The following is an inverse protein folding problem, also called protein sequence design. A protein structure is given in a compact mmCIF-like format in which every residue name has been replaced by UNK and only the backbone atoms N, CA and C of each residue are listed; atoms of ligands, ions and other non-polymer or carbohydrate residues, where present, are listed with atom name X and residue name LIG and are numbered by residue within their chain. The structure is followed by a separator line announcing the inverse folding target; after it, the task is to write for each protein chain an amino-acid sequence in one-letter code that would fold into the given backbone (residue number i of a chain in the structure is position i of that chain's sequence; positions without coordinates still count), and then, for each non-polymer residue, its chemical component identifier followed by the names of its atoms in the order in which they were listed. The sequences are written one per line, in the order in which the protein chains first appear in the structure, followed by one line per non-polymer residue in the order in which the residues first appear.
data_IF_792038274758
#
_entry.id   IF_792038274758
#
_cell.length_a   1.000
_cell.length_b   1.000
_cell.length_c   1.000
_cell.angle_alpha   90.00
_cell.angle_beta   90.00
_cell.angle_gamma   90.00
#
_symmetry.space_group_name_H-M   'P 1'
#
loop_
_entity.id
_entity.type
_entity.pdbx_description
1 polymer ?
#
# COMPACT_ATOMS: atom_id res chain seq x y z
N UNK A 1 -47.35 -4.64 -6.75
CA UNK A 1 -45.99 -5.39 -6.86
C UNK A 1 -44.89 -4.60 -7.01
N UNK A 2 -44.86 -3.35 -8.64
CA UNK A 2 -43.69 -2.75 -9.62
C UNK A 2 -42.89 -2.05 -8.29
N UNK A 3 -43.44 -1.07 -7.18
CA UNK A 3 -42.86 -0.23 -6.68
C UNK A 3 -42.23 -1.00 -5.33
N UNK A 4 -41.81 -2.21 -5.05
CA UNK A 4 -41.40 -2.99 -4.11
C UNK A 4 -40.20 -3.24 -4.63
N UNK A 5 -40.20 -3.89 -6.12
CA UNK A 5 -38.89 -4.34 -7.28
C UNK A 5 -38.23 -3.06 -7.50
N UNK A 6 -38.20 -1.83 -7.60
CA UNK A 6 -37.44 -0.59 -7.37
C UNK A 6 -36.92 -0.23 -6.66
N UNK A 7 -37.35 -0.76 -5.27
CA UNK A 7 -36.74 -0.38 -3.72
C UNK A 7 -35.78 -1.48 -3.92
N UNK A 8 -35.74 -2.26 -4.17
CA UNK A 8 -35.05 -3.68 -4.04
C UNK A 8 -33.51 -3.64 -4.98
N UNK A 9 -34.19 -2.41 -6.30
CA UNK A 9 -33.25 -2.41 -7.66
C UNK A 9 -32.27 -1.38 -6.62
N UNK A 10 -32.98 -0.35 -6.19
CA UNK A 10 -32.10 0.71 -5.80
C UNK A 10 -31.61 0.52 -4.50
N UNK A 11 -31.56 -0.71 -3.63
CA UNK A 11 -30.57 -0.71 -2.67
C UNK A 11 -29.78 -1.47 -2.97
N UNK A 12 -29.80 -2.37 -3.85
CA UNK A 12 -28.37 -3.82 -4.43
C UNK A 12 -27.39 -2.20 -5.28
N UNK A 13 -27.78 -1.95 -6.06
CA UNK A 13 -26.87 -0.53 -6.46
C UNK A 13 -26.51 0.33 -5.36
N UNK A 14 -27.16 0.55 -4.69
CA UNK A 14 -26.51 1.43 -3.19
C UNK A 14 -24.95 0.25 -2.43
N UNK A 15 -25.70 -0.83 -2.32
CA UNK A 15 -24.62 -1.73 -1.66
C UNK A 15 -23.36 -2.12 -2.39
N UNK A 16 -23.76 -1.83 -3.77
CA UNK A 16 -22.81 -1.96 -5.15
C UNK A 16 -21.64 -1.19 -5.02
N UNK A 17 -22.13 0.04 -4.89
CA UNK A 17 -21.46 0.94 -4.92
C UNK A 17 -20.48 1.55 -3.75
N UNK A 18 -20.84 1.18 -2.33
CA UNK A 18 -20.46 1.28 -1.48
C UNK A 18 -19.25 0.25 -1.05
N UNK A 19 -19.30 -0.82 -1.20
CA UNK A 19 -18.60 -2.04 -1.72
C UNK A 19 -17.36 -1.42 -2.77
N UNK A 20 -17.59 -0.58 -3.79
CA UNK A 20 -16.46 -0.48 -4.98
C UNK A 20 -15.67 0.43 -4.19
N UNK A 21 -16.05 1.67 -3.33
CA UNK A 21 -15.26 2.87 -3.05
C UNK A 21 -14.50 2.13 -2.07
N UNK A 22 -14.96 1.03 -1.13
CA UNK A 22 -14.13 0.50 -0.16
C UNK A 22 -12.89 -0.01 -0.66
N UNK A 23 -13.41 -0.90 -1.91
CA UNK A 23 -12.36 -1.56 -2.42
C UNK A 23 -11.33 -0.32 -3.25
N UNK A 24 -11.52 0.37 -3.90
CA UNK A 24 -10.60 1.31 -4.33
C UNK A 24 -10.56 2.45 -3.63
N UNK A 25 -10.38 2.14 -2.40
CA UNK A 25 -9.72 2.93 -1.27
C UNK A 25 -8.85 2.44 -0.18
N UNK A 26 -8.95 0.93 -0.70
CA UNK A 26 -8.21 0.00 -0.18
C UNK A 26 -7.01 -0.27 -1.08
N UNK A 27 -7.05 -0.10 -1.97
CA UNK A 27 -5.75 -0.28 -3.40
C UNK A 27 -5.25 0.63 -3.60
N UNK A 28 -6.05 2.12 -2.79
CA UNK A 28 -5.09 3.56 -2.96
C UNK A 28 -4.27 3.12 -2.04
N UNK A 29 -4.32 2.79 -0.68
CA UNK A 29 -3.79 2.77 0.88
C UNK A 29 -2.14 2.23 0.47
N UNK A 30 -3.02 0.78 -0.01
CA UNK A 30 -2.01 -0.39 -0.94
C UNK A 30 -0.61 0.39 -1.78
N UNK A 31 -1.22 1.03 -2.91
CA UNK A 31 -0.12 2.02 -3.96
C UNK A 31 0.32 2.91 -3.21
N UNK A 32 -0.11 3.77 -1.48
CA UNK A 32 0.35 4.78 -1.02
C UNK A 32 1.69 3.91 -0.21
N UNK A 33 1.45 3.16 0.56
CA UNK A 33 2.11 2.25 1.54
C UNK A 33 3.63 1.63 0.51
N UNK A 34 2.96 1.03 -0.59
CA UNK A 34 4.00 0.47 -1.69
C UNK A 34 4.69 1.68 -2.37
N UNK A 35 4.56 2.92 -2.70
CA UNK A 35 4.98 4.17 -3.05
C UNK A 35 6.54 4.53 -1.93
N UNK A 36 5.82 4.41 -0.25
CA UNK A 36 6.51 4.80 0.49
C UNK A 36 7.70 3.89 0.69
N UNK A 37 7.71 2.42 0.32
CA UNK A 37 8.46 1.19 0.29
C UNK A 37 9.39 1.57 -1.08
N UNK A 38 9.06 1.98 -1.91
CA UNK A 38 10.30 2.02 -3.03
C UNK A 38 10.97 3.36 -2.63
N UNK A 39 10.46 4.60 -2.17
CA UNK A 39 11.37 5.53 -1.50
C UNK A 39 12.09 4.95 -0.51
N UNK A 40 12.14 4.52 0.10
CA UNK A 40 12.62 3.94 0.98
C UNK A 40 13.92 2.97 0.52
N UNK A 41 13.64 2.07 -0.63
CA UNK A 41 14.43 1.28 -1.01
C UNK A 41 15.37 1.94 -1.90
N UNK A 42 14.78 2.58 -2.83
CA UNK A 42 16.22 3.88 -3.85
C UNK A 42 17.02 4.82 -2.90
N UNK A 43 16.24 5.04 -1.27
CA UNK A 43 17.16 5.98 -0.24
C UNK A 43 16.59 7.32 -0.58
N UNK A 44 15.76 7.84 -1.11
CA UNK A 44 14.77 8.98 -1.23
C UNK A 44 14.06 9.32 0.21
N UNK A 45 15.08 9.94 0.66
CA UNK A 45 14.83 10.26 2.86
C UNK A 45 14.49 11.93 3.38
N UNK A 46 13.34 12.06 1.84
CA UNK A 46 12.97 13.75 2.78
C UNK A 46 11.86 13.34 3.97
N UNK A 47 12.61 13.05 4.84
CA UNK A 47 12.40 12.87 6.27
C UNK A 47 10.92 13.38 6.51
N UNK A 48 10.98 14.67 6.31
CA UNK A 48 9.70 15.50 6.03
C UNK A 48 8.32 15.35 5.41
N UNK A 49 8.70 14.84 3.96
CA UNK A 49 7.68 14.18 3.33
C UNK A 49 7.26 12.94 3.40
N UNK A 50 8.25 12.10 3.70
CA UNK A 50 7.93 10.98 4.16
C UNK A 50 6.76 10.61 5.20
N UNK A 51 7.04 11.72 6.16
CA UNK A 51 6.71 11.72 7.58
C UNK A 51 5.00 11.90 7.35
N UNK A 52 5.04 12.83 6.64
CA UNK A 52 3.35 13.81 5.92
C UNK A 52 2.81 12.58 5.29
N UNK A 53 3.25 11.59 4.34
CA UNK A 53 2.52 10.62 3.15
C UNK A 53 2.63 9.37 4.62
N UNK A 54 3.19 9.72 5.56
CA UNK A 54 2.63 8.29 6.13
C UNK A 54 1.76 8.33 7.41
N UNK A 55 1.54 10.13 7.93
CA UNK A 55 0.70 10.57 8.89
C UNK A 55 -0.94 10.56 7.69
N UNK A 56 -1.02 10.47 6.42
CA UNK A 56 -1.34 10.69 5.36
C UNK A 56 -2.08 9.44 5.17
N UNK A 57 -1.55 7.98 5.15
CA UNK A 57 -2.13 6.55 5.49
C UNK A 57 -3.19 6.73 6.75
N UNK A 58 -3.01 7.34 8.07
CA UNK A 58 -3.71 7.47 8.89
C UNK A 58 -4.82 8.76 8.41
N UNK A 59 -4.71 9.42 8.12
CA UNK A 59 -5.77 10.40 7.84
C UNK A 59 -6.79 10.19 6.63
N UNK A 60 -7.93 9.90 7.02
CA UNK A 60 -8.97 10.18 5.63
C UNK A 60 -9.76 10.94 6.75
N UNK A 61 -10.43 12.27 6.12
CA UNK A 61 -11.51 13.24 6.50
C UNK A 61 -12.95 12.72 6.64
N UNK A 62 -13.19 11.33 5.92
CA UNK A 62 -14.29 11.20 5.99
C UNK A 62 -14.42 9.78 6.61
N UNK A 63 -16.02 9.57 6.93
CA UNK A 63 -16.06 8.59 7.73
C UNK A 63 -16.33 7.56 7.00
N UNK A 64 -16.32 7.24 5.79
CA UNK A 64 -16.49 6.10 5.07
C UNK A 64 -15.41 5.47 4.23
N UNK A 65 -14.00 6.27 4.79
CA UNK A 65 -12.85 5.67 3.84
C UNK A 65 -11.86 4.99 5.07
N UNK A 66 -11.45 4.03 4.32
CA UNK A 66 -10.28 3.26 5.04
C UNK A 66 -9.20 3.54 5.97
N UNK A 67 -8.60 3.59 6.74
CA UNK A 67 -8.19 3.93 7.85
C UNK A 67 -6.80 2.90 8.19
N UNK A 68 -5.76 3.29 8.24
CA UNK A 68 -4.53 2.83 8.60
C UNK A 68 -4.56 3.10 10.13
N UNK A 69 -4.50 2.76 11.20
CA UNK A 69 -4.91 2.80 12.36
C UNK A 69 -3.15 3.03 12.69
N UNK A 70 -2.32 2.48 12.94
CA UNK A 70 -0.72 2.71 12.96
C UNK A 70 -0.22 2.25 11.64
N UNK A 71 -0.04 3.62 10.63
CA UNK A 71 0.59 3.82 9.79
C UNK A 71 2.14 3.55 10.02
N UNK A 72 3.07 4.13 11.01
CA UNK A 72 4.28 4.18 11.52
C UNK A 72 4.82 2.64 11.23
N UNK A 73 3.82 1.81 12.49
CA UNK A 73 3.94 0.18 12.25
C UNK A 73 4.18 -0.78 10.73
N UNK A 74 3.01 0.07 9.93
CA UNK A 74 2.72 -0.22 9.07
C UNK A 74 3.75 -0.41 8.18
N UNK A 75 4.20 1.06 8.18
CA UNK A 75 5.50 1.43 7.24
C UNK A 75 7.27 0.26 7.85
N UNK A 76 7.35 0.59 8.96
CA UNK A 76 7.93 -0.26 9.91
C UNK A 76 8.06 -1.75 9.41
N UNK A 77 7.27 -2.11 9.06
CA UNK A 77 7.11 -3.39 9.11
C UNK A 77 7.25 -3.52 6.92
N UNK A 78 7.10 -2.98 6.16
CA UNK A 78 7.46 -2.75 4.96
C UNK A 78 8.89 -2.72 5.31
N UNK A 79 9.76 -1.78 5.60
CA UNK A 79 10.91 -1.61 5.80
C UNK A 79 11.67 -2.84 6.08
N UNK A 80 11.14 -3.64 6.90
CA UNK A 80 11.58 -4.33 7.54
C UNK A 80 11.75 -5.53 6.52
N UNK A 81 10.46 -5.73 5.40
CA UNK A 81 10.60 -7.19 4.50
C UNK A 81 11.30 -6.76 3.21
N UNK A 82 11.83 -5.25 3.02
CA UNK A 82 12.37 -4.98 2.15
C UNK A 82 14.19 -4.74 2.49
N UNK A 83 14.46 -4.98 3.81
CA UNK A 83 15.85 -5.06 4.20
C UNK A 83 16.37 -6.93 4.08
N UNK A 84 15.23 -7.42 4.35
CA UNK A 84 15.47 -8.92 4.26
C UNK A 84 15.72 -9.55 2.79
N UNK A 85 14.93 -8.51 1.84
CA UNK A 85 15.10 -8.89 0.49
C UNK A 85 15.81 -8.13 -0.44
N UNK A 86 16.09 -6.86 -0.25
CA UNK A 86 16.63 -6.27 -1.20
C UNK A 86 18.26 -6.65 -1.89
N UNK A 87 19.11 -7.82 -0.65
CA UNK A 87 20.57 -8.58 -1.56
C UNK A 87 19.85 -9.71 -2.55
N UNK A 88 18.75 -10.24 -2.44
CA UNK A 88 18.06 -11.22 -3.77
C UNK A 88 17.91 -10.48 -4.62
N UNK A 89 16.96 -9.48 -4.95
CA UNK A 89 17.56 -8.61 -6.02
C UNK A 89 18.79 -7.72 -6.10
N UNK A 90 19.64 -7.94 -5.58
CA UNK A 90 20.71 -7.65 -5.74
C UNK A 90 21.31 -5.89 -5.64
N UNK A 91 20.74 -5.31 -4.06
CA UNK A 91 20.36 -4.14 -3.70
C UNK A 91 21.70 -4.22 -2.86
N UNK A 92 22.85 -3.25 -2.95
CA UNK A 92 24.02 -3.38 -1.38
C UNK A 92 24.10 -1.86 -0.86
N UNK A 93 23.56 -1.81 0.20
CA UNK A 93 24.03 -0.90 1.25
C UNK A 93 25.43 -0.18 1.47
N UNK A 94 26.23 -0.90 0.84
CA UNK A 94 27.77 0.11 0.52
C UNK A 94 27.76 0.95 0.10
N UNK A 95 26.84 1.84 -0.68
CA UNK A 95 27.04 2.69 -1.24
C UNK A 95 26.05 3.94 -0.78
N UNK A 96 26.99 4.78 -0.41
CA UNK A 96 26.05 6.07 -0.14
C UNK A 96 25.15 6.85 -1.10
N UNK A 97 25.85 7.00 -2.42
CA UNK A 97 24.66 7.11 -3.68
C UNK A 97 23.75 6.01 -4.45
N UNK A 98 22.59 6.27 -4.56
CA UNK A 98 22.18 5.42 -5.31
C UNK A 98 22.51 4.99 -6.57
N UNK A 99 22.91 3.60 -6.81
CA UNK A 99 23.72 3.52 -8.03
C UNK A 99 22.39 2.86 -8.81
N UNK A 100 22.96 2.60 -10.11
CA UNK A 100 22.05 2.28 -11.40
C UNK A 100 21.57 1.06 -10.88
N UNK A 101 22.57 -0.01 -10.39
CA UNK A 101 22.72 -1.00 -10.05
C UNK A 101 21.19 -1.61 -8.57
N UNK A 102 21.46 -0.84 -7.97
CA UNK A 102 20.47 -0.90 -6.56
C UNK A 102 19.54 -0.24 -7.00
N UNK A 103 19.04 1.23 -7.74
CA UNK A 103 17.73 1.31 -8.53
C UNK A 103 17.32 0.08 -9.34
N UNK A 104 17.89 -0.16 -9.96
CA UNK A 104 17.31 -1.39 -10.75
C UNK A 104 16.82 -2.79 -9.98
N UNK A 105 17.55 -2.98 -8.69
CA UNK A 105 17.53 -4.17 -8.02
C UNK A 105 15.68 -3.79 -7.26
N UNK A 106 15.91 -2.00 -6.43
CA UNK A 106 14.47 -1.81 -5.95
C UNK A 106 13.35 -1.72 -7.04
N UNK A 107 13.58 -1.53 -8.44
CA UNK A 107 12.30 -1.82 -9.21
C UNK A 107 11.96 -3.09 -9.58
N UNK A 108 13.08 -3.95 -9.45
CA UNK A 108 12.55 -5.16 -9.41
C UNK A 108 11.99 -5.68 -8.21
N UNK A 109 12.36 -5.04 -7.70
CA UNK A 109 11.83 -6.20 -6.00
C UNK A 109 10.14 -5.40 -6.44
N UNK A 110 9.85 -4.09 -6.42
CA UNK A 110 8.72 -3.69 -6.74
C UNK A 110 7.83 -4.00 -7.69
N UNK A 111 8.34 -4.50 -8.95
CA UNK A 111 7.94 -4.87 -10.31
C UNK A 111 7.83 -6.43 -10.29
N UNK A 112 8.82 -7.29 -9.95
CA UNK A 112 9.34 -8.76 -10.36
C UNK A 112 9.27 -9.14 -9.34
N UNK A 113 8.94 -9.24 -8.04
CA UNK A 113 9.44 -10.33 -7.16
C UNK A 113 8.29 -11.45 -7.20
N UNK A 114 9.37 -12.50 -8.20
CA UNK A 114 9.36 -13.74 -8.86
C UNK A 114 7.84 -14.21 -8.94
N UNK A 115 7.47 -13.90 -9.40
CA UNK A 115 6.14 -14.99 -10.26
C UNK A 115 4.46 -14.77 -10.16
N UNK A 116 4.37 -14.07 -11.56
CA UNK A 116 2.46 -13.91 -11.18
C UNK A 116 1.92 -12.89 -10.22
N UNK A 117 2.17 -11.77 -9.89
CA UNK A 117 2.03 -11.37 -8.49
C UNK A 117 2.84 -10.76 -7.49
N UNK A 118 3.28 -10.00 -7.63
CA UNK A 118 4.49 -9.37 -6.95
C UNK A 118 4.51 -9.50 -5.64
N UNK A 119 5.50 -10.66 -5.32
CA UNK A 119 5.63 -10.75 -3.49
C UNK A 119 5.69 -9.44 -2.55
N UNK A 120 6.33 -8.49 -3.16
CA UNK A 120 6.32 -6.92 -2.68
C UNK A 120 4.74 -6.83 -2.43
N UNK A 121 3.99 -6.41 -3.96
CA UNK A 121 2.49 -5.91 -3.87
C UNK A 121 1.83 -7.27 -2.42
N UNK A 122 1.82 -7.95 -2.61
CA UNK A 122 1.21 -8.77 -1.63
C UNK A 122 1.58 -8.59 0.04
N UNK A 123 2.85 -8.51 -0.18
CA UNK A 123 3.18 -8.21 1.37
C UNK A 123 3.12 -6.74 1.47
N UNK A 124 2.67 -5.70 0.62
CA UNK A 124 1.73 -4.41 1.24
C UNK A 124 0.54 -4.82 1.28
N UNK A 125 -0.14 -5.54 0.53
CA UNK A 125 -1.56 -5.65 0.71
C UNK A 125 -1.88 -6.64 2.37
N UNK A 126 -0.50 -7.42 2.65
CA UNK A 126 -0.87 -7.92 4.15
C UNK A 126 -0.63 -6.93 5.14
N UNK A 127 0.27 -6.12 4.65
CA UNK A 127 0.37 -5.36 5.89
C UNK A 127 -1.00 -4.53 5.83
N UNK A 128 -1.43 -3.46 5.23
CA UNK A 128 -2.50 -2.83 4.90
C UNK A 128 -3.76 -3.34 5.77
N UNK A 129 -3.98 -4.48 5.25
CA UNK A 129 -4.98 -5.49 5.96
C UNK A 129 -4.94 -5.97 6.61
N UNK A 130 -4.21 -5.97 7.56
CA UNK A 130 -3.40 -6.13 9.22
C UNK A 130 -3.79 -4.61 10.32
N UNK A 131 -3.48 -3.92 9.37
CA UNK A 131 -3.56 -2.29 10.54
C UNK A 131 -4.37 -1.52 9.83
N UNK A 132 -5.41 -1.86 9.04
CA UNK A 132 -6.77 -1.76 8.69
C UNK A 132 -7.83 -2.23 9.26
N UNK A 133 -8.31 -1.66 10.44
CA UNK A 133 -9.86 -2.58 10.79
C UNK A 133 -10.99 -2.76 9.73
N UNK A 134 -11.34 -1.83 8.67
CA UNK A 134 -12.35 -2.08 7.96
C UNK A 134 -11.70 -2.55 6.69
N UNK A 135 -10.86 -3.10 6.36
CA UNK A 135 -10.33 -3.67 5.38
C UNK A 135 -10.19 -5.78 5.16
N UNK A 136 -10.98 -6.06 6.35
CA UNK A 136 -11.34 -7.07 6.52
C UNK A 136 -12.09 -7.80 6.41
#
# INVERSE_FOLDING_TARGET
MKKRVYFFVSLFFCFYSANAEEFLDSYRKVAELGWLGLAYCTGINDENEMKKDIDNLSLDPTRHKIKIMDSKTAFNELKQYIDTEKEFYGVNDKNPELSYKNFKGCIKMFYYGAGYGSGYQFEVERIVKKYCKECK
#
